data_IF_427925953648
#
_entry.id   IF_427925953648
#
_cell.length_a   1.000
_cell.length_b   1.000
_cell.length_c   1.000
_cell.angle_alpha   90.00
_cell.angle_beta   90.00
_cell.angle_gamma   90.00
#
_symmetry.space_group_name_H-M   'P 1'
#
loop_
_entity.id
_entity.type
_entity.pdbx_description
1 polymer ?
#
# COMPACT_ATOMS: atom_id res chain seq x y z
N UNK A 1 -6.51 -16.59 1.75
CA UNK A 1 -6.57 -15.55 1.99
C UNK A 1 -6.97 -15.44 3.52
N UNK A 2 -6.69 -14.55 4.66
CA UNK A 2 -7.18 -14.62 6.11
C UNK A 2 -8.24 -13.74 5.99
N UNK A 3 -9.19 -13.83 6.62
CA UNK A 3 -10.53 -13.39 6.91
C UNK A 3 -10.28 -11.58 6.61
N UNK A 4 -8.97 -11.46 7.40
CA UNK A 4 -8.76 -9.63 7.35
C UNK A 4 -8.30 -9.40 6.10
N UNK A 5 -7.91 -9.63 5.03
CA UNK A 5 -7.51 -9.19 4.09
C UNK A 5 -9.27 -8.76 3.03
N UNK A 6 -9.63 -10.58 3.42
CA UNK A 6 -11.40 -10.18 2.74
C UNK A 6 -12.49 -8.32 2.77
N UNK A 7 -12.14 -9.02 4.29
CA UNK A 7 -12.62 -7.57 5.28
C UNK A 7 -11.99 -6.17 4.79
N UNK A 8 -10.50 -6.01 4.82
CA UNK A 8 -9.41 -4.88 4.18
C UNK A 8 -10.11 -4.61 2.73
N UNK A 9 -10.07 -5.47 1.71
CA UNK A 9 -10.46 -5.18 0.41
C UNK A 9 -11.66 -4.63 0.42
N UNK A 10 -12.69 -5.53 1.05
CA UNK A 10 -14.38 -4.42 1.17
C UNK A 10 -14.27 -3.26 1.44
N UNK A 11 -13.65 -3.16 2.54
CA UNK A 11 -13.91 -1.58 3.07
C UNK A 11 -13.29 -0.11 1.95
N UNK A 12 -12.28 -1.11 0.91
CA UNK A 12 -11.43 -0.23 0.22
C UNK A 12 -12.20 -0.20 -1.17
N UNK A 13 -13.13 -1.38 -1.32
CA UNK A 13 -14.08 -1.01 -2.56
C UNK A 13 -14.91 -0.13 -2.64
N UNK A 14 -15.59 -0.20 -1.20
CA UNK A 14 -16.52 0.79 -0.95
C UNK A 14 -16.29 2.29 -1.03
N UNK A 15 -14.61 2.45 0.16
CA UNK A 15 -14.10 4.02 -0.30
C UNK A 15 -14.04 3.96 -1.47
N UNK A 16 -13.36 3.47 -2.50
CA UNK A 16 -13.10 3.61 -3.57
C UNK A 16 -15.10 4.15 -4.33
N UNK A 17 -15.66 3.00 -4.57
CA UNK A 17 -17.37 3.64 -5.28
C UNK A 17 -17.66 4.99 -4.79
N UNK A 18 -17.86 5.12 -2.97
CA UNK A 18 -18.04 6.69 -2.56
C UNK A 18 -17.47 7.35 -3.07
N UNK A 19 -15.69 7.33 -3.24
CA UNK A 19 -15.32 8.70 -3.52
C UNK A 19 -15.45 8.82 -4.96
N UNK A 20 -16.10 7.94 -5.48
CA UNK A 20 -16.23 8.37 -7.52
C UNK A 20 -17.25 8.54 -7.39
N UNK A 21 -18.70 7.99 -6.80
CA UNK A 21 -19.84 8.94 -6.67
C UNK A 21 -19.79 10.29 -6.22
N UNK A 22 -18.94 10.45 -5.29
CA UNK A 22 -18.42 11.84 -4.82
C UNK A 22 -17.71 12.94 -5.94
N UNK A 23 -16.95 12.42 -6.56
CA UNK A 23 -16.26 13.29 -7.27
C UNK A 23 -16.79 13.48 -8.76
N UNK A 24 -17.91 12.44 -8.60
CA UNK A 24 -18.74 12.13 -10.09
C UNK A 24 -19.71 13.50 -10.99
N UNK A 25 -19.82 14.66 -10.07
CA UNK A 25 -20.02 15.71 -11.01
C UNK A 25 -18.88 16.73 -11.33
N UNK A 26 -17.94 16.15 -10.78
CA UNK A 26 -16.56 17.04 -11.67
C UNK A 26 -15.43 16.53 -12.11
N UNK A 27 -15.64 15.11 -12.42
CA UNK A 27 -14.43 14.42 -13.28
C UNK A 27 -15.16 13.95 -14.56
N UNK A 28 -13.91 13.86 -15.51
CA UNK A 28 -14.45 12.77 -16.84
C UNK A 28 -14.08 11.38 -16.89
N UNK A 29 -15.12 10.92 -16.62
CA UNK A 29 -15.16 9.86 -16.07
C UNK A 29 -14.45 8.21 -16.36
N UNK A 30 -13.74 8.57 -17.81
CA UNK A 30 -13.08 7.33 -18.36
C UNK A 30 -11.76 7.16 -18.56
N UNK A 31 -11.16 8.08 -18.87
CA UNK A 31 -9.78 8.50 -18.91
C UNK A 31 -9.02 8.45 -17.06
N UNK A 32 -10.04 9.10 -16.39
CA UNK A 32 -9.98 9.22 -15.02
C UNK A 32 -9.82 7.54 -14.45
N UNK A 33 -10.64 6.50 -15.17
CA UNK A 33 -10.47 5.21 -14.36
C UNK A 33 -9.41 4.36 -14.71
N UNK A 34 -9.44 4.78 -15.96
CA UNK A 34 -7.68 4.18 -16.48
C UNK A 34 -6.80 4.45 -15.70
N UNK A 35 -6.70 5.75 -15.83
CA UNK A 35 -5.61 6.36 -14.89
C UNK A 35 -5.66 5.78 -13.14
N UNK A 36 -6.39 5.89 -12.84
CA UNK A 36 -6.39 5.22 -11.42
C UNK A 36 -5.66 3.59 -11.60
N UNK A 37 -6.58 2.71 -12.37
CA UNK A 37 -6.25 1.64 -12.61
C UNK A 37 -4.59 1.43 -12.62
N UNK A 38 -3.89 2.15 -13.52
CA UNK A 38 -2.32 2.19 -13.80
C UNK A 38 -1.67 2.56 -12.90
N UNK A 39 -2.05 3.72 -11.86
CA UNK A 39 -1.44 4.27 -10.69
C UNK A 39 -1.83 3.05 -9.74
N UNK A 40 -2.83 2.37 -9.69
CA UNK A 40 -3.03 1.39 -8.44
C UNK A 40 -2.39 0.49 -8.80
N UNK A 41 -1.72 0.01 -9.96
CA UNK A 41 -0.80 -1.14 -10.19
C UNK A 41 0.39 -0.96 -9.81
N UNK A 42 1.16 0.49 -10.60
CA UNK A 42 2.45 1.06 -10.33
C UNK A 42 2.37 0.82 -8.81
N UNK A 43 1.50 1.68 -7.88
CA UNK A 43 1.78 1.62 -6.60
C UNK A 43 2.07 0.21 -5.76
N UNK A 44 1.00 -0.36 -6.27
CA UNK A 44 1.10 -1.90 -5.50
C UNK A 44 2.43 -2.41 -5.54
N UNK A 45 2.80 -2.40 -7.05
CA UNK A 45 4.21 -2.98 -7.11
C UNK A 45 5.12 -2.46 -6.32
N UNK A 46 5.24 -0.61 -6.66
CA UNK A 46 6.10 -0.21 -5.67
C UNK A 46 6.03 -0.89 -3.94
N UNK A 47 4.72 -0.75 -3.45
CA UNK A 47 4.27 -1.37 -2.50
C UNK A 47 5.00 -2.72 -1.82
N UNK A 48 5.20 -3.29 -2.49
CA UNK A 48 5.47 -4.95 -2.65
C UNK A 48 6.49 -5.25 -2.64
N UNK A 49 7.37 -4.19 -3.35
CA UNK A 49 8.78 -3.97 -3.73
C UNK A 49 9.60 -4.24 -2.63
N UNK A 50 8.97 -3.87 -1.44
CA UNK A 50 10.07 -3.82 -0.08
C UNK A 50 9.92 -5.43 0.39
N UNK A 51 9.08 -6.00 0.44
CA UNK A 51 8.64 -7.38 0.53
C UNK A 51 9.41 -8.31 -0.14
N UNK A 52 9.65 -8.08 -1.38
CA UNK A 52 10.72 -8.67 -2.40
C UNK A 52 12.05 -8.35 -2.09
N UNK A 53 12.18 -7.24 -1.34
CA UNK A 53 14.01 -7.24 -0.99
C UNK A 53 14.32 -8.48 0.29
N UNK A 54 13.29 -8.36 1.10
CA UNK A 54 13.36 -9.27 2.40
C UNK A 54 13.64 -10.69 1.95
N UNK A 55 12.30 -10.96 0.64
CA UNK A 55 12.35 -12.31 0.33
C UNK A 55 13.49 -12.49 -0.24
N UNK A 56 14.48 -11.67 -1.10
CA UNK A 56 15.30 -12.14 -1.99
C UNK A 56 16.73 -11.86 -1.05
N UNK A 57 16.65 -11.37 0.49
CA UNK A 57 17.45 -11.37 1.10
C UNK A 57 17.61 -12.96 2.11
N UNK A 58 16.11 -13.05 2.34
CA UNK A 58 15.70 -14.84 3.03
C UNK A 58 16.63 -15.71 2.19
N UNK A 59 16.74 -15.65 1.24
CA UNK A 59 17.08 -17.05 -0.02
C UNK A 59 18.18 -16.31 -0.18
N UNK A 60 18.93 -16.06 -0.07
CA UNK A 60 20.58 -15.60 0.28
C UNK A 60 20.97 -16.12 1.29
N UNK A 61 20.00 -16.50 2.77
CA UNK A 61 20.36 -16.32 4.37
C UNK A 61 20.98 -15.20 4.87
N UNK A 62 21.08 -14.14 4.08
CA UNK A 62 21.95 -12.79 4.53
C UNK A 62 21.04 -12.17 5.74
N UNK A 63 19.44 -12.50 5.38
CA UNK A 63 18.51 -11.64 6.10
C UNK A 63 18.80 -11.59 7.83
N UNK A 64 18.95 -13.26 8.04
CA UNK A 64 19.38 -13.18 9.56
C UNK A 64 20.77 -12.50 10.02
N UNK A 65 21.53 -12.88 8.94
CA UNK A 65 23.08 -12.39 9.64
C UNK A 65 22.95 -10.63 9.83
N UNK A 66 22.09 -10.51 8.84
CA UNK A 66 21.91 -8.77 8.93
C UNK A 66 20.93 -8.45 10.20
N UNK A 67 20.27 -9.20 10.77
CA UNK A 67 19.09 -8.78 11.04
C UNK A 67 20.27 -8.51 12.75
N UNK A 68 21.07 -9.77 12.94
CA UNK A 68 21.49 -9.76 14.07
C UNK A 68 22.80 -8.92 14.08
N UNK A 69 23.44 -8.36 12.93
CA UNK A 69 24.83 -7.41 13.13
C UNK A 69 23.20 -5.82 13.31
N UNK A 70 23.12 -5.79 12.56
CA UNK A 70 22.09 -4.20 12.64
C UNK A 70 20.77 -4.26 13.47
N UNK A 71 20.19 -5.22 13.90
CA UNK A 71 19.44 -5.00 15.05
C UNK A 71 18.70 -4.16 15.19
N UNK A 72 18.61 -3.26 15.38
CA UNK A 72 17.22 -2.08 14.93
C UNK A 72 16.68 -1.93 13.63
N UNK A 73 17.94 -1.48 12.78
CA UNK A 73 17.19 -0.70 11.97
C UNK A 73 16.62 -1.78 10.62
N UNK A 74 17.33 -2.99 10.75
CA UNK A 74 16.15 -3.96 9.94
C UNK A 74 14.51 -4.14 10.11
N UNK A 75 14.63 -3.97 11.62
CA UNK A 75 13.76 -4.52 12.27
C UNK A 75 12.43 -3.31 11.99
N UNK A 76 12.81 -2.18 12.30
CA UNK A 76 11.81 -0.42 11.92
C UNK A 76 11.57 -0.20 10.20
N UNK A 77 12.43 -0.94 9.26
CA UNK A 77 12.36 -0.53 8.25
C UNK A 77 11.38 -0.72 7.43
N UNK A 78 10.51 -2.03 7.72
CA UNK A 78 9.12 -2.15 7.08
C UNK A 78 8.37 -0.70 7.66
N UNK A 79 8.22 -0.79 9.18
CA UNK A 79 7.08 0.37 10.23
C UNK A 79 7.60 1.44 8.97
N UNK A 80 8.69 1.83 8.75
CA UNK A 80 8.80 3.23 8.55
C UNK A 80 8.48 3.46 6.75
N UNK A 81 8.44 2.58 6.13
CA UNK A 81 7.74 2.30 4.74
C UNK A 81 6.51 2.37 5.20
N UNK A 82 5.52 1.32 6.10
CA UNK A 82 4.45 1.57 6.26
C UNK A 82 3.98 2.63 6.41
N UNK A 83 4.46 3.81 7.76
CA UNK A 83 4.06 5.44 7.57
C UNK A 83 4.02 6.26 6.56
N UNK A 84 5.09 6.08 5.76
CA UNK A 84 5.19 6.88 4.53
C UNK A 84 3.99 6.81 3.55
N UNK A 85 3.56 5.08 3.10
CA UNK A 85 2.30 4.95 2.47
C UNK A 85 0.99 5.45 3.05
N UNK A 86 1.09 4.94 4.45
CA UNK A 86 -0.32 5.43 5.52
C UNK A 86 -0.24 6.95 5.13
N UNK A 87 0.85 7.91 4.95
CA UNK A 87 0.92 9.42 5.29
C UNK A 87 0.01 9.91 3.37
N UNK A 88 0.64 9.09 2.74
CA UNK A 88 0.21 9.12 1.06
C UNK A 88 -0.80 8.77 1.16
N UNK A 89 -1.44 7.80 1.32
CA UNK A 89 -2.80 7.29 1.71
C UNK A 89 -4.09 8.73 1.83
N UNK A 90 -3.22 9.26 2.89
CA UNK A 90 -3.95 10.29 3.76
C UNK A 90 -4.24 11.60 3.01
N UNK A 91 -2.81 11.82 1.95
CA UNK A 91 -3.21 13.01 1.31
C UNK A 91 -4.02 12.94 0.07
N UNK A 92 -3.67 11.56 -0.32
CA UNK A 92 -5.20 10.98 -1.54
C UNK A 92 -6.32 11.19 -1.02
N UNK A 93 -7.00 10.67 0.29
CA UNK A 93 -7.92 11.00 0.56
C UNK A 93 -8.32 12.73 0.93
N UNK A 94 -7.88 13.22 1.23
CA UNK A 94 -8.20 14.81 1.31
C UNK A 94 -8.26 15.30 -0.05
N UNK A 95 -7.50 14.75 -1.26
CA UNK A 95 -7.60 15.14 -2.52
C UNK A 95 -8.96 14.62 -3.22
N UNK A 96 -9.41 13.08 -2.99
CA UNK A 96 -10.44 12.84 -3.03
C UNK A 96 -11.89 13.42 -2.68
N UNK A 97 -11.69 13.57 -0.78
CA UNK A 97 -12.47 13.78 -0.44
C UNK A 97 -13.01 15.45 -0.31
N UNK A 98 -11.84 16.08 -0.19
CA UNK A 98 -12.05 17.80 -0.05
C UNK A 98 -11.64 18.41 -1.33
N UNK A 99 -11.06 18.06 -2.26
CA UNK A 99 -10.42 18.83 -3.92
C UNK A 99 -11.09 17.50 -4.81
N UNK A 100 -11.81 17.04 -4.17
CA UNK A 100 -12.59 16.09 -5.46
C UNK A 100 -11.77 16.01 -6.45
N UNK A 101 -10.70 15.41 -6.67
CA UNK A 101 -10.22 14.71 -7.45
C UNK A 101 -9.97 13.24 -7.17
N UNK A 102 -10.40 12.29 -8.23
CA UNK A 102 -10.71 11.33 -7.97
C UNK A 102 -9.19 10.29 -8.55
N UNK A 103 -8.35 11.04 -9.18
CA UNK A 103 -7.12 10.39 -9.85
C UNK A 103 -6.52 10.08 -8.52
N UNK A 104 -6.50 10.50 -7.33
CA UNK A 104 -5.54 10.10 -6.41
C UNK A 104 -6.30 8.94 -5.47
N UNK A 105 -7.11 8.33 -5.79
CA UNK A 105 -8.02 7.11 -4.84
C UNK A 105 -7.02 5.69 -5.70
N UNK A 106 -5.82 5.74 -5.97
CA UNK A 106 -5.21 4.29 -6.52
C UNK A 106 -4.42 4.55 -5.07
N UNK A 107 -3.89 5.48 -4.52
CA UNK A 107 -3.13 5.61 -2.97
C UNK A 107 -3.89 4.99 -1.98
N UNK A 108 -5.55 4.68 -2.20
CA UNK A 108 -6.32 3.94 -1.24
C UNK A 108 -5.31 2.15 -1.27
N UNK A 109 -5.30 1.66 -2.30
CA UNK A 109 -5.19 0.57 -2.83
C UNK A 109 -3.08 0.04 -1.89
N UNK A 110 -2.50 1.23 -2.36
CA UNK A 110 -0.88 0.94 -1.89
C UNK A 110 -0.88 1.67 -0.90
N UNK A 111 -1.90 1.82 0.44
CA UNK A 111 -1.53 1.65 1.56
C UNK A 111 -2.34 -0.09 2.36
N UNK A 112 -3.13 -0.42 1.20
CA UNK A 112 -3.42 -2.06 1.89
C UNK A 112 -2.31 -2.88 1.19
N UNK A 113 -2.03 -2.74 0.32
CA UNK A 113 -0.90 -3.66 -0.42
C UNK A 113 0.66 -3.59 0.65
N UNK A 114 0.60 -2.31 0.87
CA UNK A 114 2.29 -1.98 2.56
C UNK A 114 1.51 -2.80 3.19
N UNK A 115 0.27 -2.71 3.65
CA UNK A 115 0.29 -3.57 5.46
C UNK A 115 0.20 -4.67 5.40
N UNK A 116 -0.13 -5.31 4.07
CA UNK A 116 -0.10 -6.62 3.94
C UNK A 116 1.78 -7.12 3.63
N UNK A 117 1.93 -6.30 2.75
CA UNK A 117 3.88 -6.45 2.28
C UNK A 117 4.37 -6.58 4.12
N UNK A 118 3.92 -5.48 5.02
CA UNK A 118 4.88 -5.34 6.53
C UNK A 118 4.83 -6.47 6.91
N UNK A 119 3.04 -7.10 7.15
CA UNK A 119 2.70 -8.26 8.04
C UNK A 119 4.03 -9.14 7.40
N UNK A 120 3.94 -9.42 6.18
CA UNK A 120 4.81 -10.48 5.56
C UNK A 120 6.44 -10.56 5.71
N UNK A 121 6.55 -9.10 5.80
CA UNK A 121 7.87 -8.88 6.37
C UNK A 121 8.83 -9.06 7.35
N UNK A 122 7.54 -8.63 8.78
CA UNK A 122 7.87 -8.86 9.71
C UNK A 122 7.59 -10.30 10.45
N UNK A 123 6.86 -11.22 9.49
CA UNK A 123 7.10 -12.47 9.97
C UNK A 123 8.11 -13.62 9.34
N UNK A 124 8.72 -12.43 8.30
CA UNK A 124 9.88 -13.50 7.49
C UNK A 124 11.34 -13.15 8.82
N UNK A 125 11.29 -11.77 9.37
CA UNK A 125 12.31 -11.23 10.37
C UNK A 125 12.16 -12.11 11.22
N UNK A 126 11.08 -12.15 11.94
CA UNK A 126 10.73 -12.72 13.07
C UNK A 126 11.05 -14.53 13.04
N UNK A 127 11.34 -15.23 12.14
CA UNK A 127 11.60 -16.48 12.08
C UNK A 127 12.97 -16.88 12.51
#
# INVERSE_FOLDING_TARGET
MSKEALILDTIYLLVMVIGFIWCLPYSKSIDVLFSILIGSIIWALVSYGMWGVYKILDRKNVLSDLVNKSLSIMMYLPYMYLIIFLLIAFIGMVRVFVFKDYIYAYTFFSALTVCHATKKAVEMIEK
#
